data_IF_269095591908
#
_entry.id   IF_269095591908
#
_cell.length_a   1.000
_cell.length_b   1.000
_cell.length_c   1.000
_cell.angle_alpha   90.00
_cell.angle_beta   90.00
_cell.angle_gamma   90.00
#
_symmetry.space_group_name_H-M   'P 1'
#
loop_
_entity.id
_entity.type
_entity.pdbx_description
1 polymer ?
#
# COMPACT_ATOMS: atom_id res chain seq x y z
N UNK A 1 -64.40 33.54 31.85
CA UNK A 1 -64.19 33.19 30.79
C UNK A 1 -62.72 34.02 30.54
N UNK A 2 -61.54 33.95 30.87
CA UNK A 2 -60.29 34.62 30.50
C UNK A 2 -59.61 33.54 30.14
N UNK A 3 -58.92 33.62 28.76
CA UNK A 3 -58.25 32.98 28.06
C UNK A 3 -56.66 33.43 27.99
N UNK A 4 -55.91 32.70 28.51
CA UNK A 4 -54.95 33.47 29.29
C UNK A 4 -53.89 32.66 27.66
N UNK A 5 -53.29 33.78 26.65
CA UNK A 5 -52.45 33.59 25.74
C UNK A 5 -51.34 32.99 26.36
N UNK A 6 -50.73 31.97 26.72
CA UNK A 6 -49.47 31.71 26.97
C UNK A 6 -48.80 31.66 25.28
N UNK A 7 -47.78 33.16 25.27
CA UNK A 7 -47.54 33.31 24.22
C UNK A 7 -45.75 32.27 24.62
N UNK A 8 -45.87 31.70 23.94
CA UNK A 8 -44.79 30.65 24.23
C UNK A 8 -43.14 31.57 23.42
N UNK A 9 -41.84 31.93 24.60
CA UNK A 9 -40.89 33.02 24.06
C UNK A 9 -40.31 32.40 23.34
N UNK A 10 -40.16 32.49 22.23
CA UNK A 10 -39.21 32.43 20.99
C UNK A 10 -37.72 32.47 21.90
N UNK A 11 -36.86 31.10 21.69
CA UNK A 11 -35.93 31.04 22.13
C UNK A 11 -35.03 31.45 21.06
N UNK A 12 -33.96 32.48 21.64
CA UNK A 12 -33.23 33.05 20.81
C UNK A 12 -32.03 32.81 20.18
N UNK A 13 -31.45 32.90 18.85
CA UNK A 13 -30.27 32.06 18.90
C UNK A 13 -28.61 33.68 18.95
N UNK A 14 -27.69 33.69 19.96
CA UNK A 14 -27.07 34.21 20.34
C UNK A 14 -25.55 34.19 19.88
N UNK A 15 -24.87 33.58 18.67
CA UNK A 15 -24.02 33.31 18.58
C UNK A 15 -22.62 33.93 19.04
N UNK A 16 -21.70 33.20 19.83
CA UNK A 16 -20.40 33.82 20.52
C UNK A 16 -19.71 33.53 19.60
N UNK A 17 -18.26 34.29 18.70
CA UNK A 17 -18.07 34.99 17.49
C UNK A 17 -16.83 33.76 17.63
N UNK A 18 -16.08 33.39 18.75
CA UNK A 18 -14.98 32.90 19.63
C UNK A 18 -15.46 31.16 19.17
N UNK A 19 -16.47 30.66 20.20
CA UNK A 19 -17.06 29.74 19.28
C UNK A 19 -17.38 29.30 18.45
N UNK A 20 -18.25 30.15 17.36
CA UNK A 20 -18.64 30.11 15.73
C UNK A 20 -17.11 29.64 15.03
N UNK A 21 -15.66 30.48 15.21
CA UNK A 21 -15.00 30.44 14.56
C UNK A 21 -13.82 29.21 14.87
N UNK A 22 -14.42 28.73 16.00
CA UNK A 22 -13.53 27.25 16.41
C UNK A 22 -14.34 26.25 16.02
N UNK A 23 -15.60 26.20 16.12
CA UNK A 23 -16.56 25.40 15.39
C UNK A 23 -16.33 25.11 13.94
N UNK A 24 -16.59 26.14 13.19
CA UNK A 24 -16.24 26.56 11.63
C UNK A 24 -14.93 25.96 11.39
N UNK A 25 -13.81 26.54 12.23
CA UNK A 25 -12.57 25.70 11.65
C UNK A 25 -12.60 24.01 11.76
N UNK A 26 -13.60 23.23 12.75
CA UNK A 26 -12.99 22.39 13.04
C UNK A 26 -14.30 21.72 12.05
N UNK A 27 -14.98 22.06 11.75
CA UNK A 27 -15.95 21.46 10.34
C UNK A 27 -15.09 21.51 9.06
N UNK A 28 -14.57 22.83 8.53
CA UNK A 28 -13.63 22.70 7.61
C UNK A 28 -12.26 21.64 7.90
N UNK A 29 -12.00 21.54 8.71
CA UNK A 29 -11.05 20.28 9.16
C UNK A 29 -11.41 18.69 8.60
N UNK A 30 -12.92 18.22 9.45
CA UNK A 30 -13.38 17.26 9.60
C UNK A 30 -14.09 17.00 8.17
N UNK A 31 -14.66 17.81 7.43
CA UNK A 31 -15.19 17.89 5.95
C UNK A 31 -13.84 17.60 4.91
N UNK A 32 -12.83 18.74 5.11
CA UNK A 32 -11.66 18.70 4.01
C UNK A 32 -11.13 17.21 4.28
N UNK A 33 -11.20 16.64 5.62
CA UNK A 33 -10.58 15.06 5.57
C UNK A 33 -11.79 14.06 4.79
N UNK A 34 -12.82 14.23 5.43
CA UNK A 34 -14.18 13.61 5.15
C UNK A 34 -14.21 13.03 3.51
N UNK A 35 -13.47 14.20 3.07
CA UNK A 35 -13.34 14.69 1.25
C UNK A 35 -12.16 14.00 0.62
N UNK A 36 -11.09 14.32 0.98
CA UNK A 36 -10.06 13.26 0.84
C UNK A 36 -10.32 12.12 1.07
N UNK A 37 -10.89 11.48 1.95
CA UNK A 37 -10.92 9.98 2.75
C UNK A 37 -11.85 9.37 0.90
N UNK A 38 -13.12 10.32 0.33
CA UNK A 38 -13.66 9.81 -0.66
C UNK A 38 -12.82 9.93 -1.75
N UNK A 39 -11.90 10.75 -2.49
CA UNK A 39 -10.77 10.30 -3.10
C UNK A 39 -10.23 9.55 -3.24
N UNK A 40 -9.30 9.42 -1.82
CA UNK A 40 -9.00 8.55 -1.62
C UNK A 40 -8.83 6.82 -1.90
N UNK A 41 -10.36 6.56 -1.66
CA UNK A 41 -10.92 5.70 -2.11
C UNK A 41 -11.53 5.47 -3.28
N UNK A 42 -11.88 6.25 -3.90
CA UNK A 42 -12.27 6.12 -5.57
C UNK A 42 -10.58 5.52 -6.03
N UNK A 43 -9.38 6.37 -5.66
CA UNK A 43 -8.40 6.12 -6.30
C UNK A 43 -7.72 4.74 -5.69
N UNK A 44 -7.93 4.17 -4.67
CA UNK A 44 -7.77 2.83 -4.17
C UNK A 44 -8.35 2.03 -4.74
N UNK A 45 -9.48 2.23 -5.65
CA UNK A 45 -10.18 1.36 -6.21
C UNK A 45 -10.58 1.49 -7.16
N UNK A 46 -9.96 2.23 -8.49
CA UNK A 46 -9.31 2.50 -9.90
C UNK A 46 -7.97 1.61 -9.58
N UNK A 47 -7.05 1.87 -8.48
CA UNK A 47 -5.96 1.50 -8.49
C UNK A 47 -5.99 -0.67 -8.40
N UNK A 48 -6.91 -0.94 -7.83
CA UNK A 48 -7.35 -2.27 -7.73
C UNK A 48 -7.75 -2.81 -8.77
N UNK A 49 -8.71 -1.91 -9.29
CA UNK A 49 -9.27 -2.42 -10.28
C UNK A 49 -8.33 -2.45 -12.29
N UNK A 50 -7.43 -1.15 -12.14
CA UNK A 50 -6.07 -1.85 -13.01
C UNK A 50 -5.45 -3.30 -12.44
N UNK A 51 -4.95 -3.66 -11.23
CA UNK A 51 -4.36 -4.70 -10.90
C UNK A 51 -5.23 -6.32 -11.78
N UNK A 52 -6.46 -6.24 -11.11
CA UNK A 52 -6.97 -7.29 -11.20
C UNK A 52 -7.46 -7.29 -12.72
N UNK A 53 -7.74 -6.08 -13.68
CA UNK A 53 -7.54 -6.17 -14.96
C UNK A 53 -5.98 -6.78 -15.46
N UNK A 54 -4.97 -6.44 -15.29
CA UNK A 54 -4.00 -6.56 -15.57
C UNK A 54 -3.04 -8.20 -15.44
N UNK A 55 -3.94 -8.71 -14.01
CA UNK A 55 -3.30 -10.11 -13.63
C UNK A 55 -4.09 -10.88 -14.05
N UNK A 56 -5.62 -10.47 -14.96
CA UNK A 56 -6.60 -11.31 -15.38
C UNK A 56 -5.85 -11.53 -16.96
N UNK A 57 -5.40 -11.32 -17.34
CA UNK A 57 -4.86 -11.15 -18.96
C UNK A 57 -3.84 -12.64 -18.96
N UNK A 58 -4.54 -13.04 -20.08
CA UNK A 58 -3.09 -14.12 -20.49
C UNK A 58 -1.64 -13.94 -20.41
N UNK A 59 -0.77 -14.83 -20.06
CA UNK A 59 0.31 -14.59 -20.11
C UNK A 59 1.02 -14.43 -21.39
N UNK A 60 2.08 -13.86 -22.06
CA UNK A 60 2.71 -13.45 -22.95
C UNK A 60 4.36 -13.25 -22.82
N UNK A 61 4.85 -14.01 -23.70
CA UNK A 61 6.44 -13.28 -23.74
C UNK A 61 6.95 -12.17 -23.17
N UNK A 62 7.60 -11.57 -21.96
CA UNK A 62 8.38 -10.82 -21.82
C UNK A 62 9.00 -9.73 -23.13
N UNK A 63 9.03 -9.05 -23.80
CA UNK A 63 9.63 -8.25 -24.51
C UNK A 63 10.90 -8.20 -24.40
N UNK A 64 12.04 -8.38 -25.56
CA UNK A 64 13.34 -8.20 -25.02
C UNK A 64 13.67 -6.95 -24.69
N UNK A 65 13.33 -5.84 -24.98
CA UNK A 65 13.43 -4.21 -24.92
C UNK A 65 12.19 -4.18 -24.05
N UNK A 66 12.37 -3.28 -22.79
CA UNK A 66 11.27 -2.69 -22.16
C UNK A 66 11.39 -1.31 -21.62
N UNK A 67 10.99 -0.69 -22.87
CA UNK A 67 10.16 0.89 -23.13
C UNK A 67 9.92 1.57 -21.61
N UNK A 68 8.68 0.97 -21.13
CA UNK A 68 8.34 1.66 -19.92
C UNK A 68 7.48 0.42 -18.86
N UNK A 69 8.49 0.10 -18.40
CA UNK A 69 8.69 -0.53 -17.08
C UNK A 69 7.09 -0.49 -16.23
N UNK A 70 6.39 0.25 -16.45
CA UNK A 70 5.11 0.52 -15.70
C UNK A 70 4.02 -0.11 -16.17
N UNK A 71 4.12 0.04 -17.40
CA UNK A 71 2.80 -0.41 -18.11
C UNK A 71 2.74 -2.17 -18.17
N UNK A 72 3.73 -2.95 -17.77
CA UNK A 72 4.03 -4.12 -17.29
C UNK A 72 3.84 -4.82 -15.53
N UNK A 73 3.54 -3.38 -14.93
CA UNK A 73 3.22 -4.16 -13.70
C UNK A 73 2.13 -5.07 -13.24
N UNK A 74 1.96 -5.93 -12.64
CA UNK A 74 1.21 -7.10 -12.58
C UNK A 74 0.97 -7.96 -13.99
N UNK A 75 1.81 -8.11 -14.84
CA UNK A 75 1.37 -8.13 -16.07
C UNK A 75 1.91 -9.70 -16.34
N UNK A 76 0.96 -11.21 -16.32
CA UNK A 76 1.55 -12.83 -16.33
C UNK A 76 2.35 -12.73 -17.89
N UNK A 77 3.54 -12.80 -17.62
CA UNK A 77 4.66 -13.23 -18.68
C UNK A 77 5.01 -14.86 -19.12
N UNK A 78 5.60 -15.04 -19.72
CA UNK A 78 6.56 -16.41 -20.09
C UNK A 78 8.00 -15.85 -20.06
N UNK A 79 8.58 -16.83 -20.01
CA UNK A 79 10.32 -16.27 -19.65
C UNK A 79 10.69 -18.00 -20.66
N UNK A 80 11.74 -18.04 -21.55
CA UNK A 80 12.50 -19.10 -22.09
C UNK A 80 13.79 -18.64 -22.25
N UNK A 81 14.92 -19.51 -21.79
CA UNK A 81 16.30 -19.57 -20.92
C UNK A 81 16.83 -20.47 -20.59
N UNK A 82 17.60 -19.83 -19.65
CA UNK A 82 17.92 -20.93 -18.37
C UNK A 82 18.51 -20.07 -17.20
N UNK A 83 18.52 -20.99 -16.38
CA UNK A 83 18.77 -19.63 -14.50
C UNK A 83 20.42 -19.80 -14.43
N UNK A 84 20.52 -18.59 -13.95
CA UNK A 84 22.16 -18.63 -13.58
C UNK A 84 22.54 -18.68 -12.15
N UNK A 85 22.37 -20.25 -11.79
CA UNK A 85 22.05 -21.01 -10.48
C UNK A 85 23.33 -20.73 -9.49
N UNK A 86 24.77 -20.27 -10.15
CA UNK A 86 25.41 -19.99 -9.70
C UNK A 86 25.16 -18.46 -8.86
N UNK A 87 24.59 -17.72 -9.55
CA UNK A 87 24.30 -16.01 -9.25
C UNK A 87 22.96 -16.12 -8.33
N UNK A 88 22.59 -17.05 -7.39
CA UNK A 88 21.24 -16.33 -6.61
C UNK A 88 21.77 -15.79 -5.79
N UNK A 89 20.64 -15.02 -5.35
CA UNK A 89 20.36 -14.20 -4.29
C UNK A 89 19.42 -14.28 -3.16
N UNK A 90 19.76 -13.69 -1.76
CA UNK A 90 18.35 -14.13 -0.86
C UNK A 90 17.89 -12.53 -0.72
N UNK A 91 16.72 -12.38 -0.62
CA UNK A 91 15.88 -11.51 -0.15
C UNK A 91 15.13 -11.94 1.03
N UNK A 92 15.18 -10.90 2.01
CA UNK A 92 14.59 -10.85 2.86
C UNK A 92 12.88 -11.19 2.89
N UNK A 93 12.52 -12.49 3.20
CA UNK A 93 11.16 -12.35 2.88
C UNK A 93 9.76 -11.72 3.89
N UNK A 94 9.00 -11.26 3.11
CA UNK A 94 7.84 -11.02 4.04
C UNK A 94 7.56 -12.08 4.75
N UNK A 95 6.69 -12.12 5.95
CA UNK A 95 6.29 -12.94 6.85
C UNK A 95 5.37 -13.89 6.15
N UNK A 96 5.89 -15.08 5.60
CA UNK A 96 4.72 -15.93 5.12
C UNK A 96 4.57 -16.73 6.25
N UNK A 97 3.27 -17.44 6.27
CA UNK A 97 2.32 -17.32 7.54
C UNK A 97 3.48 -18.35 9.02
N UNK A 98 3.52 -17.25 9.77
CA UNK A 98 4.28 -17.84 10.83
C UNK A 98 5.25 -18.41 10.55
N UNK A 99 6.16 -18.65 9.69
CA UNK A 99 7.81 -18.70 9.08
C UNK A 99 8.70 -17.71 8.84
N UNK A 100 9.80 -16.93 9.55
CA UNK A 100 10.84 -16.49 8.91
C UNK A 100 11.20 -17.56 7.58
N UNK A 101 12.19 -16.89 7.02
CA UNK A 101 13.11 -17.22 5.54
C UNK A 101 12.98 -16.05 4.87
N UNK A 102 13.62 -16.29 3.73
CA UNK A 102 14.15 -15.87 2.45
C UNK A 102 13.27 -15.85 1.12
N UNK A 103 13.47 -14.99 0.63
CA UNK A 103 13.02 -15.50 -1.22
C UNK A 103 14.29 -15.38 -1.77
N UNK A 104 14.24 -16.09 -2.98
CA UNK A 104 15.59 -16.55 -3.59
C UNK A 104 15.04 -15.62 -5.04
N UNK A 105 16.11 -15.02 -5.27
CA UNK A 105 16.18 -14.03 -6.67
C UNK A 105 17.09 -14.95 -7.50
N UNK A 106 17.06 -15.35 -8.69
CA UNK A 106 17.89 -15.90 -9.31
C UNK A 106 18.18 -15.53 -10.80
N UNK A 107 19.18 -15.01 -11.25
CA UNK A 107 18.91 -13.90 -13.23
C UNK A 107 19.11 -15.11 -13.97
N UNK A 108 17.74 -14.52 -14.29
CA UNK A 108 17.53 -15.57 -15.62
C UNK A 108 18.24 -15.65 -16.73
N UNK A 109 18.88 -16.00 -17.77
CA UNK A 109 19.27 -15.60 -18.71
C UNK A 109 18.38 -15.88 -19.89
N UNK A 110 18.21 -15.06 -20.68
CA UNK A 110 16.98 -15.25 -21.75
C UNK A 110 17.64 -15.88 -22.89
N UNK A 111 16.46 -16.43 -23.67
CA UNK A 111 17.34 -17.09 -24.74
C UNK A 111 16.87 -16.12 -25.97
N UNK A 112 15.89 -15.54 -26.21
CA UNK A 112 15.63 -14.48 -27.59
C UNK A 112 16.23 -13.02 -26.99
N UNK A 113 17.12 -12.55 -26.31
CA UNK A 113 17.58 -11.50 -25.84
C UNK A 113 18.89 -11.40 -25.92
N UNK A 114 19.36 -10.06 -26.62
CA UNK A 114 20.70 -9.85 -26.77
C UNK A 114 20.60 -8.56 -26.32
N UNK A 115 22.11 -8.02 -25.37
CA UNK A 115 22.02 -7.26 -24.84
C UNK A 115 21.42 -6.51 -23.23
N UNK A 116 21.08 -5.65 -22.40
CA UNK A 116 21.04 -4.72 -21.47
C UNK A 116 19.43 -5.72 -20.58
N UNK A 117 18.37 -6.34 -21.75
CA UNK A 117 17.34 -6.70 -21.91
C UNK A 117 17.20 -8.80 -21.49
N UNK A 118 18.97 -8.90 -21.87
CA UNK A 118 19.17 -10.55 -21.90
C UNK A 118 19.38 -11.23 -20.51
N UNK A 119 19.10 -10.46 -19.61
CA UNK A 119 19.15 -10.93 -18.32
C UNK A 119 17.91 -10.72 -17.34
N UNK A 120 17.01 -11.27 -17.01
CA UNK A 120 16.09 -11.17 -15.76
C UNK A 120 15.98 -11.60 -14.57
N UNK A 121 15.59 -10.62 -13.39
CA UNK A 121 16.13 -10.91 -12.27
C UNK A 121 14.42 -11.83 -12.02
N UNK A 122 14.45 -12.94 -11.81
CA UNK A 122 13.44 -13.89 -11.21
C UNK A 122 13.33 -14.56 -9.88
N UNK A 123 12.40 -13.78 -8.68
CA UNK A 123 11.78 -14.14 -7.81
C UNK A 123 11.24 -15.65 -7.77
N UNK A 124 12.14 -16.37 -7.88
CA UNK A 124 11.60 -18.24 -7.48
C UNK A 124 11.14 -18.20 -5.90
N UNK A 125 10.64 -17.44 -5.07
CA UNK A 125 10.01 -17.73 -3.94
C UNK A 125 10.51 -17.71 -2.26
N UNK A 126 9.88 -18.52 -2.11
CA UNK A 126 10.14 -18.90 -0.35
C UNK A 126 11.06 -19.71 -0.05
N UNK A 127 12.15 -19.74 0.88
CA UNK A 127 12.92 -20.79 1.34
C UNK A 127 12.81 -20.53 2.73
N UNK A 128 12.49 -21.60 3.66
CA UNK A 128 12.67 -21.43 5.59
C UNK A 128 14.09 -21.26 5.99
N UNK A 129 14.37 -20.63 6.65
CA UNK A 129 15.84 -19.98 7.57
C UNK A 129 16.77 -21.08 7.28
N UNK A 130 16.56 -22.56 7.52
CA UNK A 130 17.02 -23.51 8.04
C UNK A 130 17.89 -23.94 6.34
N UNK A 131 17.17 -23.34 4.95
CA UNK A 131 17.53 -23.96 3.70
C UNK A 131 18.11 -22.61 3.24
N UNK A 132 18.61 -21.79 3.69
CA UNK A 132 19.42 -20.55 3.41
C UNK A 132 20.46 -21.09 2.62
N UNK A 133 21.48 -22.01 2.53
CA UNK A 133 22.68 -22.83 1.41
C UNK A 133 21.96 -23.72 0.61
N UNK A 134 22.21 -22.66 -0.61
CA UNK A 134 22.02 -23.43 -1.77
C UNK A 134 22.26 -24.69 -2.23
N UNK A 135 23.40 -25.19 -1.45
CA UNK A 135 23.77 -26.97 -1.54
C UNK A 135 22.45 -27.58 -0.71
N UNK A 136 21.89 -26.90 0.24
CA UNK A 136 20.50 -27.71 1.20
C UNK A 136 19.65 -27.89 0.11
N UNK A 137 19.44 -26.93 -1.28
CA UNK A 137 17.92 -27.26 -2.36
C UNK A 137 19.32 -27.42 -3.53
N UNK A 138 20.09 -28.34 -3.46
CA UNK A 138 20.39 -28.62 -4.99
C UNK A 138 19.61 -29.33 -5.89
N UNK A 139 18.56 -30.12 -4.76
CA UNK A 139 17.93 -31.14 -5.62
C UNK A 139 16.45 -29.78 -6.20
N UNK A 140 16.24 -28.64 -5.62
CA UNK A 140 15.46 -27.63 -6.14
C UNK A 140 15.72 -27.15 -7.02
N UNK A 141 17.31 -27.08 -7.69
CA UNK A 141 17.95 -26.51 -9.16
C UNK A 141 17.05 -26.89 -10.74
N UNK A 142 16.60 -25.74 -11.37
CA UNK A 142 16.01 -26.10 -12.71
C UNK A 142 17.54 -25.98 -13.31
N UNK A 143 17.97 -26.60 -14.09
CA UNK A 143 18.73 -27.17 -14.97
C UNK A 143 18.75 -27.09 -16.43
N UNK A 144 19.58 -26.03 -17.14
CA UNK A 144 19.26 -26.44 -18.86
C UNK A 144 18.10 -25.15 -18.95
N UNK A 145 17.69 -24.78 -20.19
CA UNK A 145 16.97 -24.70 -20.32
C UNK A 145 15.07 -24.99 -20.77
N UNK A 146 14.46 -23.67 -19.51
CA UNK A 146 13.23 -24.23 -19.38
C UNK A 146 12.01 -22.58 -19.93
N UNK A 147 11.19 -23.24 -19.53
CA UNK A 147 10.04 -22.17 -19.95
C UNK A 147 9.52 -21.95 -18.64
N UNK A 148 9.50 -20.40 -17.91
CA UNK A 148 8.86 -20.11 -16.94
C UNK A 148 7.41 -19.45 -16.62
N UNK A 149 6.42 -19.37 -16.26
CA UNK A 149 5.28 -18.65 -16.23
C UNK A 149 5.40 -17.61 -14.59
N UNK A 150 5.25 -16.69 -14.87
CA UNK A 150 5.49 -15.11 -13.46
C UNK A 150 4.59 -13.86 -13.91
N UNK A 151 4.58 -13.07 -12.82
CA UNK A 151 3.85 -11.88 -12.60
C UNK A 151 5.25 -11.13 -12.48
N UNK A 152 5.22 -9.72 -14.00
CA UNK A 152 5.94 -8.77 -13.92
C UNK A 152 5.28 -7.61 -12.25
N UNK A 153 7.15 -7.57 -12.03
CA UNK A 153 6.65 -6.37 -10.41
C UNK A 153 7.79 -5.59 -10.73
N UNK A 154 7.48 -4.31 -10.59
CA UNK A 154 8.82 -3.10 -10.90
C UNK A 154 9.65 -3.22 -9.19
N UNK A 155 10.57 -3.00 -9.52
CA UNK A 155 11.63 -2.92 -8.13
C UNK A 155 10.63 -1.80 -6.99
N UNK A 156 10.58 -2.01 -5.72
CA UNK A 156 10.58 -1.05 -4.59
C UNK A 156 10.82 0.06 -4.83
N UNK A 157 10.55 1.44 -4.44
CA UNK A 157 10.68 2.31 -4.39
C UNK A 157 11.19 2.61 -2.92
N UNK A 158 12.21 2.86 -2.52
CA UNK A 158 12.15 3.41 -1.11
C UNK A 158 12.05 4.25 -0.56
N UNK A 159 11.16 4.16 1.00
CA UNK A 159 10.62 5.25 1.56
C UNK A 159 11.60 6.08 2.30
N UNK A 160 11.31 7.39 2.70
CA UNK A 160 12.14 8.32 3.40
C UNK A 160 13.05 8.17 4.58
N UNK A 161 12.16 6.82 5.33
CA UNK A 161 12.55 6.11 6.67
C UNK A 161 13.30 4.37 6.56
N UNK A 162 13.18 4.02 5.21
CA UNK A 162 13.41 2.63 4.72
C UNK A 162 14.94 2.74 4.87
N UNK A 163 15.33 1.75 5.66
CA UNK A 163 16.66 1.37 5.54
C UNK A 163 17.40 0.56 3.93
N UNK A 164 18.04 1.24 3.51
CA UNK A 164 19.29 1.23 2.22
C UNK A 164 19.43 -0.79 2.59
N UNK A 165 19.51 -1.31 1.17
CA UNK A 165 20.29 -2.45 1.22
C UNK A 165 21.55 -2.55 1.66
N UNK A 166 22.28 -1.13 1.45
CA UNK A 166 23.58 -1.06 1.86
C UNK A 166 24.89 -1.48 0.64
N UNK A 167 25.80 -1.92 0.78
CA UNK A 167 26.73 -2.85 0.09
C UNK A 167 26.79 -4.08 0.66
N UNK A 168 25.85 -5.09 -0.21
CA UNK A 168 25.88 -6.62 0.32
C UNK A 168 26.73 -7.70 0.09
N UNK A 169 27.91 -7.60 1.09
CA UNK A 169 29.21 -8.59 0.95
C UNK A 169 28.34 -9.65 0.30
N UNK A 170 29.58 -10.69 -0.61
CA UNK A 170 28.92 -12.06 -1.49
C UNK A 170 28.03 -13.42 -0.37
N UNK A 171 27.43 -13.63 -0.66
CA UNK A 171 26.21 -14.58 0.40
C UNK A 171 25.80 -13.34 1.69
N UNK A 172 25.70 -12.26 1.43
CA UNK A 172 24.61 -11.57 2.42
C UNK A 172 23.15 -11.47 1.77
N UNK A 173 22.08 -11.10 2.57
CA UNK A 173 21.05 -11.04 2.68
C UNK A 173 20.22 -9.93 2.16
N UNK A 174 20.18 -9.32 0.63
CA UNK A 174 19.30 -8.30 0.69
C UNK A 174 17.79 -8.18 1.25
N UNK A 175 17.54 -6.25 1.58
CA UNK A 175 16.56 -6.30 2.25
C UNK A 175 15.28 -6.36 1.19
N UNK A 176 15.62 -5.97 -0.27
CA UNK A 176 14.82 -5.21 -1.01
C UNK A 176 15.62 -5.86 -2.35
N UNK A 177 14.68 -6.22 -3.70
CA UNK A 177 15.21 -6.45 -5.00
C UNK A 177 15.49 -5.10 -5.25
N UNK A 178 16.74 -4.46 -6.24
CA UNK A 178 17.24 -3.69 -6.56
C UNK A 178 18.11 -4.12 -7.87
N UNK A 179 17.59 -4.36 -8.84
CA UNK A 179 18.27 -4.52 -9.92
C UNK A 179 19.34 -4.24 -10.83
N UNK A 180 19.41 -2.83 -10.99
CA UNK A 180 20.86 -2.10 -11.00
C UNK A 180 22.41 -2.48 -9.83
N UNK A 181 21.49 -2.86 -8.76
CA UNK A 181 22.68 -2.58 -7.18
C UNK A 181 23.32 -4.62 -7.52
N UNK A 182 21.68 -4.91 -7.67
CA UNK A 182 22.42 -6.38 -7.65
C UNK A 182 23.06 -7.25 -8.78
N UNK A 183 22.56 -6.43 -10.43
CA UNK A 183 23.66 -6.71 -11.49
C UNK A 183 25.11 -6.45 -11.10
N UNK A 184 25.18 -5.25 -10.65
CA UNK A 184 27.30 -4.73 -10.58
C UNK A 184 27.26 -5.49 -9.63
N UNK A 185 26.36 -6.42 -8.00
CA UNK A 185 26.72 -6.99 -7.12
C UNK A 185 28.04 -8.76 -7.58
N UNK A 186 26.86 -8.96 -8.92
CA UNK A 186 26.53 -10.29 -9.45
C UNK A 186 28.08 -10.08 -10.66
N UNK A 187 28.42 -8.82 -10.88
CA UNK A 187 29.25 -8.39 -12.09
C UNK A 187 28.40 -8.85 -13.20
N UNK A 188 27.71 -8.59 -13.82
CA UNK A 188 26.49 -8.86 -14.64
C UNK A 188 26.72 -7.63 -15.51
N UNK A 189 26.23 -7.29 -16.89
CA UNK A 189 26.56 -6.17 -17.17
C UNK A 189 25.39 -5.39 -17.34
N UNK A 190 24.73 -6.12 -17.71
CA UNK A 190 22.83 -5.08 -16.96
C UNK A 190 21.79 -6.47 -17.12
N UNK A 191 20.83 -5.97 -16.08
CA UNK A 191 19.21 -6.95 -16.13
C UNK A 191 18.21 -5.87 -16.61
N UNK A 192 17.08 -6.20 -17.31
CA UNK A 192 16.04 -5.96 -17.35
C UNK A 192 15.83 -5.24 -16.40
N UNK A 193 15.01 -4.45 -16.34
CA UNK A 193 14.23 -2.90 -15.50
C UNK A 193 12.96 -3.39 -14.52
N UNK A 194 12.67 -4.71 -14.59
CA UNK A 194 11.53 -5.38 -14.17
C UNK A 194 12.26 -6.28 -13.61
N UNK A 195 11.27 -7.02 -12.61
CA UNK A 195 11.28 -7.96 -11.77
C UNK A 195 10.54 -9.20 -12.03
N UNK A 196 10.75 -10.74 -12.15
CA UNK A 196 9.49 -11.47 -12.73
C UNK A 196 9.60 -12.68 -11.19
N UNK A 197 8.15 -12.81 -10.35
CA UNK A 197 7.87 -13.28 -9.50
C UNK A 197 7.61 -14.82 -10.37
N UNK A 198 8.39 -15.75 -9.86
CA UNK A 198 7.91 -17.01 -10.55
C UNK A 198 6.46 -17.55 -10.27
N UNK A 199 5.63 -17.61 -10.62
CA UNK A 199 4.39 -18.79 -10.35
C UNK A 199 4.73 -19.76 -9.46
N UNK A 200 3.55 -20.02 -8.91
CA UNK A 200 3.61 -21.78 -8.10
C UNK A 200 3.59 -22.88 -8.97
N UNK A 201 4.72 -23.80 -8.70
CA UNK A 201 5.08 -25.02 -9.75
C UNK A 201 5.85 -24.68 -11.32
N UNK A 202 6.00 -23.56 -11.38
CA UNK A 202 7.31 -22.89 -12.52
C UNK A 202 8.31 -22.85 -12.26
N UNK A 203 8.92 -23.61 -11.25
CA UNK A 203 10.40 -23.80 -10.87
C UNK A 203 10.11 -25.28 -10.03
N UNK A 204 8.79 -26.40 -10.90
CA UNK A 204 8.43 -27.85 -10.44
C UNK A 204 9.43 -28.88 -10.78
N UNK A 205 9.71 -29.35 -9.63
CA UNK A 205 10.58 -30.70 -9.97
C UNK A 205 11.32 -31.18 -9.04
N UNK A 206 10.86 -30.66 -7.52
CA UNK A 206 12.53 -31.19 -7.10
C UNK A 206 12.08 -30.91 -5.36
N UNK A 207 12.30 -31.55 -4.65
CA UNK A 207 11.84 -31.09 -3.23
C UNK A 207 12.81 -30.25 -2.81
N UNK A 208 12.48 -29.73 -1.76
CA UNK A 208 13.17 -28.44 -1.27
C UNK A 208 13.28 -27.24 -2.08
N UNK A 209 12.75 -26.82 -3.30
CA UNK A 209 12.73 -25.67 -4.45
C UNK A 209 12.38 -24.81 -3.65
N UNK A 210 12.42 -23.50 -3.87
CA UNK A 210 12.25 -21.81 -3.36
C UNK A 210 9.97 -22.21 -3.78
N UNK A 211 9.34 -21.98 -2.61
CA UNK A 211 7.97 -21.86 -3.16
C UNK A 211 7.96 -20.65 -3.93
N UNK A 212 7.04 -21.00 -5.32
CA UNK A 212 6.72 -19.77 -6.06
C UNK A 212 5.66 -19.30 -5.41
N UNK A 213 5.47 -17.63 -6.28
CA UNK A 213 4.52 -16.85 -5.04
C UNK A 213 3.69 -17.15 -5.87
N UNK A 214 2.45 -16.65 -4.93
CA UNK A 214 0.80 -16.69 -5.64
C UNK A 214 0.89 -15.65 -5.55
N UNK A 215 0.20 -14.97 -6.74
CA UNK A 215 -0.28 -13.56 -7.09
C UNK A 215 -1.57 -13.07 -6.33
N UNK A 216 -1.23 -12.69 -4.99
CA UNK A 216 -2.41 -11.96 -4.62
C UNK A 216 -2.09 -10.79 -4.13
N UNK A 217 -3.07 -10.12 -4.50
CA UNK A 217 -2.43 -8.48 -4.05
C UNK A 217 -3.90 -7.89 -3.28
N UNK A 218 -3.50 -7.90 -2.03
CA UNK A 218 -4.60 -7.81 -0.84
C UNK A 218 -4.53 -6.23 -0.35
N UNK A 219 -5.47 -5.11 -1.17
CA UNK A 219 -4.64 -3.88 -0.70
C UNK A 219 -6.44 -3.62 0.06
N UNK A 220 -6.13 -3.40 1.40
CA UNK A 220 -7.52 -3.45 2.20
C UNK A 220 -7.91 -1.57 2.25
N UNK A 221 -9.39 -1.73 1.59
CA UNK A 221 -9.84 -0.28 1.15
C UNK A 221 -10.82 0.04 2.52
N UNK A 222 -10.68 0.50 3.35
CA UNK A 222 -11.27 0.72 4.51
C UNK A 222 -11.73 2.49 4.48
N UNK A 223 -11.23 3.11 3.28
CA UNK A 223 -11.53 4.47 3.17
C UNK A 223 -12.90 5.22 3.42
N UNK A 224 -13.68 4.14 3.00
CA UNK A 224 -15.70 4.91 3.06
C UNK A 224 -15.87 4.66 4.38
N UNK A 225 -15.58 3.54 5.32
CA UNK A 225 -15.68 3.67 6.94
C UNK A 225 -15.32 4.79 7.76
N UNK A 226 -13.98 5.24 7.04
CA UNK A 226 -13.23 6.99 7.69
C UNK A 226 -13.63 8.21 7.27
N UNK A 227 -14.56 8.35 5.90
CA UNK A 227 -15.15 9.10 5.52
C UNK A 227 -16.43 8.72 6.01
N UNK A 228 -17.26 8.31 6.51
CA UNK A 228 -18.70 8.31 7.57
C UNK A 228 -18.15 8.89 8.75
N UNK A 229 -16.51 8.39 9.29
CA UNK A 229 -16.71 8.88 10.49
C UNK A 229 -16.20 10.53 10.55
N UNK A 230 -15.43 10.98 9.27
CA UNK A 230 -15.34 12.43 9.45
C UNK A 230 -16.21 12.91 9.18
N UNK A 231 -17.16 12.55 8.18
CA UNK A 231 -18.50 13.19 7.97
C UNK A 231 -19.44 13.32 9.35
N UNK A 232 -19.50 12.05 9.88
CA UNK A 232 -20.34 11.95 10.93
C UNK A 232 -19.85 13.26 12.30
N UNK A 233 -18.12 13.23 12.21
CA UNK A 233 -18.21 14.09 13.27
C UNK A 233 -18.45 15.39 13.06
N UNK A 234 -18.26 16.17 11.59
CA UNK A 234 -18.59 17.71 11.24
C UNK A 234 -20.25 17.85 11.42
N UNK A 235 -21.13 16.40 11.18
CA UNK A 235 -21.81 16.74 11.78
C UNK A 235 -22.55 16.90 13.32
N UNK A 236 -21.60 16.36 14.20
CA UNK A 236 -21.89 16.31 15.73
C UNK A 236 -21.38 17.39 15.98
N UNK A 237 -20.30 17.74 15.56
CA UNK A 237 -19.94 19.73 16.03
C UNK A 237 -21.18 20.39 15.44
N UNK A 238 -21.63 20.26 14.11
CA UNK A 238 -22.65 21.23 13.94
C UNK A 238 -24.01 21.50 14.93
N UNK A 239 -24.58 19.94 15.17
CA UNK A 239 -25.36 19.97 16.31
C UNK A 239 -24.78 20.16 17.58
N UNK A 240 -23.60 19.85 18.56
CA UNK A 240 -23.56 20.55 19.35
C UNK A 240 -23.51 22.12 19.25
N UNK A 241 -22.89 22.60 18.01
CA UNK A 241 -22.75 23.95 18.00
C UNK A 241 -24.58 24.72 18.12
N UNK A 242 -25.38 24.23 17.39
CA UNK A 242 -26.63 24.68 17.20
C UNK A 242 -27.33 24.59 18.39
N UNK A 243 -27.14 23.30 19.34
CA UNK A 243 -27.77 23.49 20.75
C UNK A 243 -27.02 24.08 21.50
N UNK A 244 -25.98 24.32 21.48
CA UNK A 244 -25.30 25.48 22.44
C UNK A 244 -25.59 26.81 22.23
N UNK A 245 -25.97 27.65 20.96
CA UNK A 245 -26.59 28.54 21.26
C UNK A 245 -27.55 29.05 21.59
N UNK A 246 -28.42 27.51 21.74
CA UNK A 246 -29.43 27.61 21.88
C UNK A 246 -29.53 27.89 23.57
N UNK A 247 -29.28 27.53 23.81
CA UNK A 247 -28.88 27.26 25.57
C UNK A 247 -28.77 29.08 25.65
N UNK A 248 -27.40 28.93 25.42
CA UNK A 248 -26.98 30.82 26.00
C UNK A 248 -27.80 31.37 26.12
N UNK A 249 -28.89 31.59 24.99
CA UNK A 249 -29.91 32.42 24.81
C UNK A 249 -30.53 32.76 26.28
N UNK A 250 -30.93 31.18 26.41
CA UNK A 250 -31.74 30.73 27.81
C UNK A 250 -31.10 31.80 29.37
N UNK A 251 -29.76 32.05 29.23
CA UNK A 251 -29.14 32.50 30.45
C UNK A 251 -28.53 34.06 30.50
N UNK A 252 -29.55 34.66 29.42
CA UNK A 252 -29.11 36.14 29.55
C UNK A 252 -29.71 37.40 29.99
N UNK A 253 -30.99 36.31 30.84
CA UNK A 253 -32.25 37.90 31.39
C UNK A 253 -32.16 37.29 32.88
N UNK A 254 -30.94 37.27 33.96
CA UNK A 254 -31.12 38.18 35.10
C UNK A 254 -29.93 37.81 36.19
N UNK A 255 -29.98 38.94 36.67
CA UNK A 255 -28.46 39.78 36.95
C UNK A 255 -28.12 41.15 37.18
N UNK A 256 -29.30 42.34 37.15
CA UNK A 256 -28.90 43.30 37.80
C UNK A 256 -29.59 43.84 39.50
N UNK A 257 -28.40 43.72 40.84
CA UNK A 257 -29.81 43.82 41.88
C UNK A 257 -30.27 44.69 42.00
N UNK A 258 -31.61 44.98 42.45
CA UNK A 258 -32.46 45.90 42.62
C UNK A 258 -31.59 46.89 43.77
N UNK A 259 -30.78 47.73 43.56
CA UNK A 259 -30.43 49.07 44.39
C UNK A 259 -31.33 50.07 44.81
N UNK A 260 -32.51 49.61 45.58
CA UNK A 260 -33.75 50.58 46.09
C UNK A 260 -33.71 50.14 47.26
N UNK A 261 -32.83 51.13 48.55
CA UNK A 261 -33.05 51.89 49.66
C UNK A 261 -34.28 52.23 49.72
N UNK A 262 -35.23 52.04 50.21
CA UNK A 262 -36.37 53.00 50.81
C UNK A 262 -35.98 53.75 51.49
N UNK A 263 -36.11 55.16 51.15
CA UNK A 263 -35.94 56.53 51.46
C UNK A 263 -37.28 57.04 52.57
N UNK A 264 -37.33 56.79 53.81
CA UNK A 264 -38.60 57.30 54.75
C UNK A 264 -39.84 57.98 54.30
#
# INVERSE_FOLDING_TARGET
>A
MSLDHSSGARRGFRPALGATLVTLAGMAVTIGLGTWQVERLNWKTDLIARIDRQMAEPPVPLPARIDDPAAWEFRPVTLTGHFLNDKELLVIARPHPGQAGYEVVTPFQRADAAGDGGIVLVNRGFVPMDRRDPASRAAGRVEGDTTLRGIVRLPQTPGLFMPGNGTPAPGSVWMRVEPPAMAAALALPAVAPVVVEALPGQTAGLRDAPAGIEPRVELPNNHLQYALTWYGLAATLAAIYVLSQRKRADTGTDGRPDDRIPTA
#
